data_IF_868623845836
#
_entry.id   IF_868623845836
#
_cell.length_a   1.000
_cell.length_b   1.000
_cell.length_c   1.000
_cell.angle_alpha   90.00
_cell.angle_beta   90.00
_cell.angle_gamma   90.00
#
_symmetry.space_group_name_H-M   'P 1'
#
loop_
_entity.id
_entity.type
_entity.pdbx_description
1 polymer ?
#
# COMPACT_ATOMS: atom_id res chain seq x y z
N UNK A 1 12.58 24.59 5.69
CA UNK A 1 12.78 24.09 4.78
C UNK A 1 12.61 22.52 4.72
N UNK A 2 13.16 22.05 5.61
CA UNK A 2 12.96 20.39 6.13
C UNK A 2 11.92 20.52 7.44
N UNK A 3 11.59 21.29 8.12
CA UNK A 3 10.26 21.41 9.13
C UNK A 3 8.93 21.40 7.87
N UNK A 4 8.91 22.05 7.09
CA UNK A 4 7.82 22.21 5.91
C UNK A 4 7.73 21.18 5.05
N UNK A 5 8.65 20.29 4.59
CA UNK A 5 8.50 19.09 3.92
C UNK A 5 7.90 17.85 5.23
N UNK A 6 8.46 17.95 6.60
CA UNK A 6 7.88 17.10 7.28
C UNK A 6 6.43 17.37 7.66
N UNK A 7 5.78 18.73 7.79
CA UNK A 7 4.44 19.27 8.09
C UNK A 7 3.84 18.61 6.87
N UNK A 8 4.23 18.75 5.30
CA UNK A 8 3.76 18.70 3.92
C UNK A 8 3.10 16.95 4.28
N UNK A 9 4.36 16.02 4.87
CA UNK A 9 3.95 14.72 4.53
C UNK A 9 3.25 14.22 5.54
N UNK A 10 3.44 14.76 6.93
CA UNK A 10 2.09 14.65 8.35
C UNK A 10 0.94 14.82 7.53
N UNK A 11 0.68 15.75 7.05
CA UNK A 11 -0.45 16.68 6.56
C UNK A 11 -1.01 15.69 5.50
N UNK A 12 -0.38 15.16 4.47
CA UNK A 12 -0.30 14.33 3.32
C UNK A 12 -0.82 12.83 3.82
N UNK A 13 -0.36 12.15 4.94
CA UNK A 13 -0.39 10.78 5.23
C UNK A 13 -2.01 11.37 5.94
N UNK A 14 -2.31 12.25 7.51
CA UNK A 14 -3.37 11.83 8.03
C UNK A 14 -4.71 12.70 6.84
N UNK A 15 -4.79 13.25 5.93
CA UNK A 15 -5.46 13.18 4.64
C UNK A 15 -6.03 11.56 3.98
N UNK A 16 -4.47 10.95 3.41
CA UNK A 16 -5.02 9.40 3.60
C UNK A 16 -5.57 8.94 4.58
N UNK A 17 -5.18 9.11 5.17
CA UNK A 17 -6.42 8.35 6.25
C UNK A 17 -7.64 8.52 6.40
N UNK A 18 -7.36 9.96 6.58
CA UNK A 18 -9.29 10.21 6.34
C UNK A 18 -9.85 9.71 5.51
N UNK A 19 -9.42 9.93 3.97
CA UNK A 19 -9.72 9.01 2.49
C UNK A 19 -10.41 7.30 2.85
N UNK A 20 -9.19 6.52 3.17
CA UNK A 20 -9.14 5.22 3.33
C UNK A 20 -10.18 5.34 4.45
N UNK A 21 -10.23 5.74 5.78
CA UNK A 21 -11.33 5.91 6.27
C UNK A 21 -12.81 6.29 6.21
N UNK A 22 -13.09 7.08 5.18
CA UNK A 22 -14.32 7.81 4.55
C UNK A 22 -15.00 6.74 3.70
N UNK A 23 -13.80 5.69 2.74
CA UNK A 23 -14.16 4.35 1.68
C UNK A 23 -13.77 3.34 1.97
N UNK A 24 -14.44 2.99 3.38
CA UNK A 24 -14.56 1.45 4.03
C UNK A 24 -16.14 1.35 3.69
N UNK A 25 -16.56 0.91 2.40
CA UNK A 25 -17.81 0.97 1.56
C UNK A 25 -17.31 -0.92 1.32
N UNK A 26 -17.85 -2.42 2.12
CA UNK A 26 -18.26 -3.19 1.47
C UNK A 26 -17.80 -3.41 0.10
N UNK A 27 -17.32 -4.14 -0.70
CA UNK A 27 -17.32 -4.90 -1.99
C UNK A 27 -17.63 -5.73 -2.04
N UNK A 28 -17.93 -6.65 -2.78
CA UNK A 28 -18.27 -7.94 -3.50
C UNK A 28 -16.51 -8.16 -3.97
N UNK A 29 -15.86 -8.94 -3.33
CA UNK A 29 -14.73 -9.25 -4.26
C UNK A 29 -14.59 -10.58 -4.41
N UNK A 30 -14.35 -11.35 -5.60
CA UNK A 30 -14.12 -12.41 -6.04
C UNK A 30 -12.67 -12.94 -6.29
N UNK A 31 -12.19 -13.83 -6.20
CA UNK A 31 -10.89 -14.79 -6.28
C UNK A 31 -11.14 -16.27 -6.35
N UNK A 32 -10.65 -16.49 -8.04
CA UNK A 32 -11.75 -18.05 -8.44
C UNK A 32 -12.94 -18.42 -8.00
N UNK A 33 -13.24 -19.27 -6.99
CA UNK A 33 -14.28 -19.22 -6.58
C UNK A 33 -14.79 -18.86 -4.99
N UNK A 34 -13.89 -18.18 -4.67
CA UNK A 34 -13.99 -17.29 -3.51
C UNK A 34 -14.50 -15.85 -3.58
N UNK A 35 -15.97 -15.81 -2.72
CA UNK A 35 -16.50 -14.40 -2.73
C UNK A 35 -16.77 -13.87 -1.46
N UNK A 36 -15.85 -12.99 -1.20
CA UNK A 36 -16.05 -12.28 0.39
C UNK A 36 -16.45 -10.87 -0.15
N UNK A 37 -17.12 -10.18 1.09
CA UNK A 37 -17.43 -8.50 1.21
C UNK A 37 -16.42 -8.01 2.04
N UNK A 38 -15.84 -7.06 1.27
CA UNK A 38 -14.37 -6.75 1.73
C UNK A 38 -14.41 -5.28 1.58
N UNK A 39 -14.03 -3.79 2.51
CA UNK A 39 -13.34 -2.98 1.91
C UNK A 39 -12.86 -3.16 0.43
N UNK A 40 -12.85 -2.27 -0.55
CA UNK A 40 -12.04 -2.12 -1.79
C UNK A 40 -10.64 -1.84 -1.17
N UNK A 41 -10.43 -0.96 -0.16
CA UNK A 41 -9.30 -0.16 0.63
C UNK A 41 -8.18 -1.37 1.09
N UNK A 42 -8.91 -2.01 1.62
CA UNK A 42 -8.13 -3.51 2.30
C UNK A 42 -7.33 -3.88 1.50
N UNK A 43 -8.05 -4.44 -0.18
CA UNK A 43 -6.97 -5.14 -1.25
C UNK A 43 -6.22 -3.85 -1.69
N UNK A 44 -6.63 -2.42 -2.04
CA UNK A 44 -5.50 -1.91 -2.54
C UNK A 44 -4.22 -1.65 -1.57
N UNK A 45 -4.13 -2.23 -0.45
CA UNK A 45 -3.64 -2.00 0.66
C UNK A 45 -2.85 -3.35 0.66
N UNK A 46 -3.62 -4.50 0.63
CA UNK A 46 -2.45 -5.41 0.95
C UNK A 46 -2.20 -5.91 -0.76
N UNK A 47 -2.57 -5.23 -1.97
CA UNK A 47 -1.48 -5.41 -3.33
C UNK A 47 -0.16 -4.28 -3.19
N UNK A 48 -0.43 -2.90 -2.56
CA UNK A 48 0.37 -2.07 -2.84
C UNK A 48 1.66 -2.92 -2.11
N UNK A 49 1.32 -3.22 -0.06
CA UNK A 49 2.34 -3.58 0.72
C UNK A 49 2.88 -5.25 0.22
N UNK A 50 1.92 -5.77 -0.15
CA UNK A 50 2.50 -7.21 -1.12
C UNK A 50 3.71 -6.65 -2.59
N UNK A 51 3.24 -6.18 -3.09
CA UNK A 51 3.83 -5.36 -4.27
C UNK A 51 5.16 -4.23 -3.71
N UNK A 52 5.50 -3.62 -2.70
CA UNK A 52 6.28 -3.45 -2.04
C UNK A 52 7.31 -4.08 -1.41
N UNK A 53 6.82 -5.19 -0.35
CA UNK A 53 7.80 -6.16 -0.19
C UNK A 53 8.49 -7.13 -1.40
N UNK A 54 7.32 -7.26 -2.19
CA UNK A 54 8.30 -8.13 -3.22
C UNK A 54 9.40 -7.19 -3.91
N UNK A 55 8.90 -5.88 -4.13
CA UNK A 55 10.16 -5.16 -5.11
C UNK A 55 11.15 -4.94 -3.96
N UNK A 56 10.99 -5.18 -2.88
CA UNK A 56 12.32 -4.97 -1.88
C UNK A 56 12.95 -6.38 -1.73
N UNK A 57 12.16 -7.49 -1.61
CA UNK A 57 12.75 -9.23 -2.01
C UNK A 57 13.78 -9.04 -3.22
N UNK A 58 13.09 -8.64 -4.44
CA UNK A 58 13.75 -8.88 -5.88
C UNK A 58 15.05 -8.05 -5.51
N UNK A 59 14.92 -6.65 -5.40
CA UNK A 59 15.93 -5.72 -5.00
C UNK A 59 17.20 -5.97 -4.54
N UNK A 60 16.66 -6.75 -3.34
CA UNK A 60 18.21 -7.70 -2.21
C UNK A 60 18.13 -8.82 -2.61
N UNK A 61 17.82 -9.68 -3.24
CA UNK A 61 18.21 -11.23 -4.37
C UNK A 61 18.82 -11.12 -5.40
N UNK A 62 18.59 -9.86 -6.45
CA UNK A 62 19.19 -9.51 -7.23
C UNK A 62 20.14 -8.34 -7.52
N UNK A 63 20.13 -7.76 -6.71
CA UNK A 63 20.47 -6.60 -6.64
C UNK A 63 21.99 -6.99 -6.14
N UNK A 64 22.34 -7.76 -5.71
CA UNK A 64 23.79 -8.22 -4.89
C UNK A 64 24.56 -8.97 -6.13
N UNK A 65 23.94 -8.99 -7.54
CA UNK A 65 25.41 -9.41 -8.44
C UNK A 65 25.74 -8.59 -9.18
N UNK A 66 25.71 -7.02 -8.77
CA UNK A 66 25.95 -6.15 -9.27
C UNK A 66 27.54 -5.42 -8.89
N UNK A 67 27.99 -6.36 -7.77
CA UNK A 67 29.24 -5.94 -7.33
C UNK A 67 30.16 -7.21 -6.83
N UNK A 68 30.25 -8.24 -7.40
CA UNK A 68 31.71 -9.31 -7.86
C UNK A 68 32.07 -8.73 -9.51
#
# INVERSE_FOLDING_TARGET
MRKIKLVVVLLLSFALVMVVAQNTAPIEARFLWLAAEIPAILLLFLTAVGGFVVGILTSLLVGRTRHK
#
